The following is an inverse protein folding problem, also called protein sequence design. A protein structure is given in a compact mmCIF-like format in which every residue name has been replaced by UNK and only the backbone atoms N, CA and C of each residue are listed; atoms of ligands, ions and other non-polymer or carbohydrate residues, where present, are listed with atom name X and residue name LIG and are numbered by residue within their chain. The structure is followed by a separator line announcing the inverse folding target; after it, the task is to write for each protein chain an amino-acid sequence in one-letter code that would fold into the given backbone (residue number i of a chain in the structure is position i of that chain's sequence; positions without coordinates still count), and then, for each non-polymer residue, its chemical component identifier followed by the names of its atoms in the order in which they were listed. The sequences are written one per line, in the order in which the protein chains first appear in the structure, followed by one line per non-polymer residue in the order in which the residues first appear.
data_IF_162581364567
#
_entry.id   IF_162581364567
#
_cell.length_a   1.000
_cell.length_b   1.000
_cell.length_c   1.000
_cell.angle_alpha   90.00
_cell.angle_beta   90.00
_cell.angle_gamma   90.00
#
_symmetry.space_group_name_H-M   'P 1'
#
loop_
_entity.id
_entity.type
_entity.pdbx_description
1 polymer ?
#
# COMPACT_ATOMS: atom_id res chain seq x y z
N UNK A 1 49.89 27.39 31.44
CA UNK A 1 49.93 26.44 30.39
C UNK A 1 48.66 25.82 30.13
N UNK A 2 47.70 26.34 29.15
CA UNK A 2 46.10 25.99 29.54
C UNK A 2 46.00 24.73 28.43
N UNK A 3 45.28 24.07 28.20
CA UNK A 3 45.41 22.83 27.34
C UNK A 3 44.44 22.94 26.33
N UNK A 4 44.33 23.24 25.76
CA UNK A 4 43.37 23.34 24.24
C UNK A 4 42.71 21.96 23.64
N UNK A 5 41.77 21.52 24.32
CA UNK A 5 41.03 20.00 23.29
C UNK A 5 40.39 20.83 22.49
N UNK A 6 40.92 20.31 21.37
CA UNK A 6 40.32 20.45 19.86
C UNK A 6 39.38 19.42 20.28
N UNK A 7 37.83 19.34 19.95
CA UNK A 7 36.90 18.82 19.77
C UNK A 7 36.34 18.62 18.49
N UNK A 8 36.83 17.39 17.96
CA UNK A 8 37.24 16.92 16.61
C UNK A 8 35.85 16.33 16.42
N UNK A 9 34.94 17.43 15.53
CA UNK A 9 33.37 16.80 15.08
C UNK A 9 33.75 15.85 13.36
N UNK A 10 33.57 14.65 13.66
CA UNK A 10 33.42 13.51 12.87
C UNK A 10 32.19 13.98 11.92
N UNK A 11 32.58 14.69 10.69
CA UNK A 11 31.43 14.64 9.83
C UNK A 11 30.77 13.31 9.47
N UNK A 12 30.22 12.49 9.76
CA UNK A 12 29.90 11.18 8.99
C UNK A 12 29.14 11.71 7.88
N UNK A 13 29.61 10.80 6.96
CA UNK A 13 28.90 11.07 5.33
C UNK A 13 27.57 11.26 5.65
N UNK A 14 26.24 11.67 5.03
CA UNK A 14 25.30 11.43 4.97
C UNK A 14 25.36 10.20 3.40
N UNK A 15 25.92 9.21 3.82
CA UNK A 15 25.48 8.17 3.12
C UNK A 15 23.86 8.13 2.17
N UNK A 16 23.68 8.87 1.27
CA UNK A 16 22.22 9.04 0.83
C UNK A 16 21.87 7.69 0.41
N UNK A 17 21.21 7.20 1.13
CA UNK A 17 20.58 5.56 0.82
C UNK A 17 20.18 5.67 -0.26
N UNK A 18 20.45 4.39 -1.47
CA UNK A 18 19.99 4.04 -2.54
C UNK A 18 18.74 3.19 -1.96
N UNK A 19 17.70 3.71 -2.58
CA UNK A 19 16.20 2.54 -2.69
C UNK A 19 15.57 1.33 -3.53
N UNK A 20 15.92 0.48 -3.20
CA UNK A 20 15.31 -0.42 -4.61
C UNK A 20 13.69 -0.71 -4.21
N UNK A 21 13.17 -0.85 -5.81
CA UNK A 21 11.68 -0.87 -5.70
C UNK A 21 11.00 -2.12 -5.63
N UNK A 22 10.16 -2.64 -5.04
CA UNK A 22 8.94 -3.69 -5.25
C UNK A 22 7.84 -3.53 -4.49
N UNK A 23 6.68 -4.00 -4.89
CA UNK A 23 5.39 -3.76 -4.29
C UNK A 23 4.65 -4.76 -3.54
N UNK A 24 3.52 -4.24 -2.97
CA UNK A 24 3.12 -5.81 -2.52
C UNK A 24 2.02 -5.98 -3.35
N UNK A 25 1.89 -5.54 -4.61
CA UNK A 25 1.59 -6.42 -5.62
C UNK A 25 2.27 -6.84 -6.29
N UNK A 26 3.51 -7.72 -6.29
CA UNK A 26 4.34 -7.82 -6.91
C UNK A 26 5.68 -7.71 -7.36
N UNK A 27 6.72 -7.59 -6.80
CA UNK A 27 7.77 -7.29 -7.12
C UNK A 27 8.72 -7.22 -7.96
N UNK A 28 9.48 -6.18 -8.75
CA UNK A 28 9.91 -5.98 -10.16
C UNK A 28 11.28 -6.77 -9.79
N UNK A 29 11.37 -8.54 -10.43
CA UNK A 29 12.85 -8.08 -10.64
C UNK A 29 13.58 -7.44 -11.20
N UNK A 30 14.71 -7.00 -11.29
CA UNK A 30 15.82 -6.21 -11.35
C UNK A 30 15.89 -5.36 -11.38
N UNK A 31 14.71 -4.43 -10.68
CA UNK A 31 14.45 -2.77 -10.34
C UNK A 31 15.55 -2.50 -10.23
N UNK A 32 16.12 -0.87 -10.71
CA UNK A 32 16.58 0.19 -10.50
C UNK A 32 16.98 0.71 -8.66
N UNK A 33 17.89 0.51 -8.55
CA UNK A 33 18.11 1.05 -7.45
C UNK A 33 17.97 2.70 -7.13
N UNK A 34 17.14 3.40 -6.26
CA UNK A 34 16.53 4.63 -6.01
C UNK A 34 17.68 5.42 -5.40
N UNK A 35 17.68 6.49 -6.15
CA UNK A 35 19.05 7.48 -6.20
C UNK A 35 18.51 8.69 -4.84
N UNK A 36 17.61 8.17 -4.02
CA UNK A 36 17.17 9.63 -3.29
C UNK A 36 16.51 10.91 -3.59
N UNK A 37 16.71 11.43 -5.16
CA UNK A 37 15.90 12.36 -5.66
C UNK A 37 14.10 12.21 -5.75
N UNK A 38 13.78 13.37 -5.10
CA UNK A 38 12.25 13.28 -4.74
C UNK A 38 11.93 14.40 -6.13
N UNK A 39 10.58 14.09 -7.08
CA UNK A 39 9.96 14.71 -7.32
C UNK A 39 8.66 14.96 -7.03
N UNK A 40 7.39 15.56 -7.55
CA UNK A 40 6.66 15.86 -6.87
C UNK A 40 5.46 16.50 -8.14
N UNK A 41 4.17 16.09 -8.42
CA UNK A 41 3.52 16.78 -9.50
C UNK A 41 1.84 16.93 -8.73
N UNK A 42 1.18 18.26 -8.70
CA UNK A 42 0.05 18.29 -8.32
C UNK A 42 -0.77 17.48 -9.34
N UNK A 43 -1.87 16.24 -8.46
CA UNK A 43 -2.86 15.97 -9.06
C UNK A 43 -3.96 16.92 -9.40
N UNK A 44 -4.41 17.08 -11.36
CA UNK A 44 -5.47 17.92 -11.43
C UNK A 44 -6.45 18.11 -10.64
N UNK A 45 -7.13 17.02 -9.77
CA UNK A 45 -8.08 17.32 -9.26
C UNK A 45 -7.93 16.87 -7.73
N UNK A 46 -7.48 17.64 -6.91
CA UNK A 46 -6.57 17.54 -5.69
C UNK A 46 -7.16 17.14 -4.36
N UNK A 47 -9.22 16.39 -4.72
CA UNK A 47 -9.86 16.05 -3.97
C UNK A 47 -9.44 15.14 -2.82
N UNK A 48 -8.52 14.57 -1.98
CA UNK A 48 -8.63 13.91 -1.74
C UNK A 48 -7.97 12.78 -2.17
N UNK A 49 -7.00 12.46 -3.18
CA UNK A 49 -6.12 11.66 -4.37
C UNK A 49 -5.68 10.59 -3.29
N UNK A 50 -5.56 9.20 -3.25
CA UNK A 50 -5.19 8.19 -2.59
C UNK A 50 -4.38 7.23 -2.68
N UNK A 51 -5.19 6.13 -3.47
CA UNK A 51 -3.83 4.88 -3.91
C UNK A 51 -3.24 4.89 -4.94
N UNK A 52 -2.42 5.30 -4.86
CA UNK A 52 -1.34 5.10 -6.34
C UNK A 52 -1.56 3.33 -6.73
N UNK A 53 -1.34 3.00 -8.27
CA UNK A 53 -1.34 1.77 -8.65
C UNK A 53 -0.44 1.84 -9.76
N UNK A 54 0.51 0.76 -10.11
CA UNK A 54 1.53 0.75 -11.34
C UNK A 54 0.60 0.38 -12.67
N UNK A 55 0.70 0.68 -13.66
CA UNK A 55 -0.05 -0.04 -15.06
C UNK A 55 0.96 -0.81 -15.32
N UNK A 56 0.63 -1.51 -16.33
CA UNK A 56 1.78 -2.28 -17.63
C UNK A 56 1.76 -1.50 -18.61
N UNK A 57 1.56 -0.46 -18.78
CA UNK A 57 1.63 0.52 -19.57
C UNK A 57 2.74 1.48 -19.40
N UNK A 58 2.89 0.87 -17.76
CA UNK A 58 4.73 1.78 -17.30
C UNK A 58 4.05 3.37 -16.51
N UNK A 59 2.62 3.74 -16.58
CA UNK A 59 2.34 4.92 -16.28
C UNK A 59 1.73 5.12 -14.50
N UNK A 60 1.74 5.53 -14.21
CA UNK A 60 0.90 5.48 -12.26
C UNK A 60 -0.84 5.77 -12.51
N UNK A 61 -1.49 5.09 -11.90
CA UNK A 61 -3.24 5.41 -11.60
C UNK A 61 -3.40 5.70 -10.62
N UNK A 62 -4.26 6.56 -10.27
CA UNK A 62 -4.79 7.45 -8.75
C UNK A 62 -5.97 7.18 -8.79
N UNK A 63 -6.36 6.99 -7.37
CA UNK A 63 -7.94 7.33 -7.35
C UNK A 63 -7.78 8.34 -6.71
N UNK A 64 -8.64 9.46 -7.28
CA UNK A 64 -9.04 10.29 -6.70
C UNK A 64 -10.78 10.37 -5.85
N UNK A 65 -10.67 10.06 -4.39
CA UNK A 65 -11.55 9.80 -3.85
C UNK A 65 -12.54 10.54 -3.63
N UNK A 66 -12.87 12.33 -3.08
CA UNK A 66 -13.85 12.89 -3.29
C UNK A 66 -13.90 13.73 -4.46
N UNK A 67 -13.42 13.22 -5.43
CA UNK A 67 -13.89 13.78 -6.81
C UNK A 67 -14.38 13.19 -7.89
N UNK A 68 -15.14 11.53 -7.62
CA UNK A 68 -15.32 10.49 -8.06
C UNK A 68 -14.64 10.21 -9.74
N UNK A 69 -13.05 10.23 -9.36
CA UNK A 69 -12.29 9.81 -10.46
C UNK A 69 -11.04 8.98 -10.49
N UNK A 70 -10.75 8.36 -11.66
CA UNK A 70 -9.45 7.50 -11.69
C UNK A 70 -8.77 8.64 -12.30
N UNK A 71 -7.05 9.08 -11.58
CA UNK A 71 -6.38 10.23 -12.61
C UNK A 71 -5.26 8.86 -13.24
N UNK A 72 -4.47 9.02 -14.66
CA UNK A 72 -3.42 8.31 -14.86
C UNK A 72 -2.39 9.17 -14.71
N UNK A 73 -1.09 9.21 -14.46
CA UNK A 73 0.28 9.64 -15.06
C UNK A 73 1.23 9.47 -15.93
N UNK A 74 1.18 10.00 -17.28
CA UNK A 74 1.99 9.51 -17.88
C UNK A 74 3.34 9.52 -17.60
N UNK A 75 4.17 8.92 -16.95
CA UNK A 75 5.46 8.96 -16.59
C UNK A 75 6.40 9.58 -17.63
N UNK A 76 6.27 9.37 -19.25
CA UNK A 76 7.26 10.38 -20.07
C UNK A 76 7.08 11.62 -20.12
N UNK A 77 5.66 11.79 -20.59
CA UNK A 77 5.25 13.48 -20.29
C UNK A 77 4.67 14.23 -19.29
N UNK A 78 5.15 13.39 -18.64
CA UNK A 78 4.66 13.64 -16.70
C UNK A 78 2.67 15.17 -16.70
N UNK A 79 2.05 14.34 -17.34
CA UNK A 79 0.75 15.06 -17.81
C UNK A 79 -0.20 13.86 -17.17
N UNK A 80 -1.22 14.22 -16.70
CA UNK A 80 -2.65 13.61 -16.29
C UNK A 80 -3.32 13.69 -17.22
N UNK A 81 -3.80 12.44 -17.18
CA UNK A 81 -5.67 11.86 -17.78
C UNK A 81 -6.37 11.52 -16.60
N UNK A 82 -7.51 12.35 -16.86
CA UNK A 82 -8.53 12.16 -15.67
C UNK A 82 -9.92 11.26 -15.97
N UNK A 83 -10.55 10.38 -15.55
CA UNK A 83 -11.94 9.41 -15.95
C UNK A 83 -12.80 10.01 -15.08
N UNK A 84 -14.27 10.52 -14.68
CA UNK A 84 -15.18 9.96 -14.52
C UNK A 84 -15.60 9.28 -13.86
N UNK A 85 -15.82 8.83 -13.03
CA UNK A 85 -16.87 7.31 -12.32
C UNK A 85 -18.09 7.79 -12.08
N UNK A 86 -19.20 7.08 -11.96
CA UNK A 86 -20.25 7.04 -11.27
C UNK A 86 -20.62 7.92 -9.78
N UNK A 87 -20.90 8.79 -9.88
CA UNK A 87 -21.20 9.71 -8.52
C UNK A 87 -21.34 9.00 -7.34
N UNK A 88 -20.45 9.25 -6.28
CA UNK A 88 -20.99 9.00 -5.08
C UNK A 88 -19.99 7.69 -5.16
N UNK A 89 -19.46 7.37 -6.06
CA UNK A 89 -18.32 6.03 -6.14
C UNK A 89 -17.27 6.19 -4.68
N UNK A 90 -16.28 7.40 -4.62
CA UNK A 90 -15.58 7.65 -3.73
C UNK A 90 -14.26 6.86 -3.63
N UNK A 91 -13.86 6.23 -5.00
CA UNK A 91 -12.78 4.92 -4.87
C UNK A 91 -11.59 5.39 -4.45
N UNK A 92 -11.28 3.91 -3.68
CA UNK A 92 -10.26 4.42 -2.68
C UNK A 92 -9.28 3.06 -3.17
N UNK A 93 -9.33 1.64 -3.14
CA UNK A 93 -8.57 0.84 -3.61
C UNK A 93 -8.31 0.89 -5.07
N UNK A 94 -7.09 0.80 -5.12
CA UNK A 94 -6.66 0.67 -6.77
C UNK A 94 -5.98 -0.60 -7.35
N UNK A 95 -6.05 -1.36 -7.94
CA UNK A 95 -4.87 -1.65 -9.17
C UNK A 95 -5.45 -1.94 -10.16
N UNK A 96 -4.00 -1.94 -11.41
CA UNK A 96 -4.32 -2.14 -12.97
C UNK A 96 -3.98 -3.80 -12.66
N UNK A 97 -5.15 -4.61 -13.75
CA UNK A 97 -4.47 -5.63 -14.41
C UNK A 97 -3.40 -5.79 -15.89
N UNK A 98 -2.97 -7.02 -15.81
CA UNK A 98 -2.03 -7.35 -16.81
C UNK A 98 -2.61 -6.95 -18.20
N UNK A 99 -3.89 -6.44 -18.26
CA UNK A 99 -4.63 -6.57 -19.83
C UNK A 99 -5.36 -5.15 -19.64
N UNK A 100 -4.58 -4.06 -17.99
CA UNK A 100 -4.25 -2.21 -18.46
C UNK A 100 -5.94 -2.17 -18.27
N UNK A 101 -6.65 -2.95 -17.51
CA UNK A 101 -8.43 -2.74 -17.01
C UNK A 101 -7.90 -2.11 -15.63
N UNK A 102 -8.84 -1.42 -15.15
CA UNK A 102 -8.14 -0.30 -14.13
C UNK A 102 -9.26 -1.13 -12.79
N UNK A 103 -8.58 -1.58 -11.99
CA UNK A 103 -10.09 -2.17 -10.93
C UNK A 103 -10.08 -1.19 -9.72
N UNK A 104 -11.40 -0.76 -9.02
CA UNK A 104 -11.21 0.19 -7.71
C UNK A 104 -12.16 -0.32 -7.18
N UNK A 105 -12.07 0.18 -5.91
CA UNK A 105 -12.95 0.46 -4.89
C UNK A 105 -14.03 1.06 -4.92
N UNK A 106 -15.50 1.24 -5.05
CA UNK A 106 -16.07 1.58 -4.91
C UNK A 106 -16.42 2.20 -3.63
N UNK A 107 -15.86 2.80 -2.58
CA UNK A 107 -15.75 2.68 -0.60
C UNK A 107 -17.31 3.76 -0.33
N UNK A 108 -17.80 4.25 -1.22
CA UNK A 108 -18.82 5.11 -0.99
C UNK A 108 -20.14 4.41 -1.71
N UNK A 109 -20.49 3.43 -2.44
CA UNK A 109 -21.43 3.09 -3.59
C UNK A 109 -21.11 1.23 -2.92
N UNK A 110 -20.66 1.06 -2.04
CA UNK A 110 -20.39 -0.23 -1.95
C UNK A 110 -19.98 -1.39 -3.57
N UNK A 111 -19.65 -0.97 -4.24
CA UNK A 111 -19.35 -1.73 -5.34
C UNK A 111 -17.67 -1.83 -5.38
N UNK A 112 -17.41 -2.80 -6.88
CA UNK A 112 -16.27 -3.24 -7.08
C UNK A 112 -16.13 -2.40 -8.30
N UNK A 113 -15.68 -1.49 -9.19
CA UNK A 113 -15.78 -1.29 -10.34
C UNK A 113 -14.41 -1.66 -11.40
N UNK A 114 -14.56 -1.55 -12.50
CA UNK A 114 -14.04 -1.76 -13.19
C UNK A 114 -13.86 -0.83 -14.52
N UNK A 115 -12.64 0.40 -15.19
CA UNK A 115 -12.71 1.27 -15.71
C UNK A 115 -11.91 0.33 -17.18
N UNK A 116 -12.44 0.46 -18.20
CA UNK A 116 -11.59 0.49 -19.63
C UNK A 116 -11.36 2.09 -20.11
N UNK A 117 -9.80 2.46 -19.54
CA UNK A 117 -9.76 3.50 -20.20
C UNK A 117 -9.64 4.05 -21.87
N UNK A 118 -9.66 2.87 -22.27
CA UNK A 118 -9.77 3.79 -23.92
C UNK A 118 -10.93 4.00 -24.13
N UNK A 119 -12.02 3.16 -23.75
CA UNK A 119 -13.54 3.83 -23.89
C UNK A 119 -14.42 4.96 -22.98
N UNK A 120 -13.65 4.58 -21.26
CA UNK A 120 -13.86 5.36 -20.94
C UNK A 120 -15.65 4.64 -20.48
N UNK A 121 -15.56 3.48 -20.40
CA UNK A 121 -16.59 2.68 -20.01
C UNK A 121 -16.61 1.84 -18.66
N UNK A 122 -17.34 2.10 -17.70
CA UNK A 122 -17.60 1.67 -16.57
C UNK A 122 -18.38 0.74 -15.90
N UNK A 123 -17.96 -0.72 -15.28
CA UNK A 123 -18.81 -1.84 -14.91
C UNK A 123 -18.53 -1.67 -13.65
N UNK A 124 -19.84 -1.87 -12.93
CA UNK A 124 -20.02 -1.76 -11.02
C UNK A 124 -20.52 -3.36 -10.82
N UNK A 125 -19.93 -4.25 -9.73
CA UNK A 125 -20.01 -5.50 -9.08
C UNK A 125 -20.23 -4.88 -8.11
N UNK A 126 -21.81 -4.86 -7.98
CA UNK A 126 -22.23 -4.76 -6.09
C UNK A 126 -21.84 -5.41 -5.40
N UNK A 127 -21.66 -5.23 -4.03
CA UNK A 127 -21.05 -6.32 -3.04
C UNK A 127 -22.52 -6.82 -1.94
N UNK A 128 -22.69 -8.15 -1.93
CA UNK A 128 -23.66 -8.47 -1.29
C UNK A 128 -24.25 -7.75 -0.43
N UNK A 129 -22.82 -7.30 0.61
CA UNK A 129 -23.16 -6.80 2.05
C UNK A 129 -23.61 -5.61 2.10
N UNK A 130 -23.44 -4.93 0.37
CA UNK A 130 -22.98 -3.25 0.40
C UNK A 130 -21.78 -2.50 1.23
N UNK A 131 -21.87 -1.46 1.96
CA UNK A 131 -20.88 -1.22 2.78
C UNK A 131 -19.95 -0.44 2.30
N UNK A 132 -18.47 -0.59 2.59
CA UNK A 132 -17.94 0.16 2.34
C UNK A 132 -16.07 -0.91 1.57
N UNK A 133 -16.28 -1.13 0.51
CA UNK A 133 -14.96 -2.01 -0.01
C UNK A 133 -13.28 -0.93 -0.01
N UNK A 134 -12.19 -1.10 0.33
CA UNK A 134 -11.65 -0.49 1.31
C UNK A 134 -10.26 -0.70 -0.09
N UNK A 135 -10.00 -2.42 0.50
CA UNK A 135 -8.69 -2.57 -0.28
C UNK A 135 -8.61 -3.43 -1.26
N UNK A 136 -7.71 -3.79 -2.36
CA UNK A 136 -7.73 -4.55 -3.07
C UNK A 136 -6.32 -5.26 -3.87
N UNK A 137 -6.69 -6.49 -3.75
CA UNK A 137 -5.54 -6.86 -4.58
C UNK A 137 -5.64 -8.50 -5.59
N UNK A 138 -5.11 -8.57 -6.67
CA UNK A 138 -5.65 -9.55 -7.48
C UNK A 138 -4.71 -11.27 -6.96
N UNK A 139 -5.99 -12.33 -7.61
CA UNK A 139 -4.62 -13.47 -7.39
C UNK A 139 -3.85 -14.32 -8.27
N UNK A 140 -3.43 -15.36 -8.65
CA UNK A 140 -3.31 -15.96 -9.34
C UNK A 140 -4.43 -16.74 -10.36
N UNK A 141 -5.22 -16.45 -10.14
CA UNK A 141 -6.25 -17.06 -10.57
C UNK A 141 -6.99 -16.06 -11.48
N UNK A 142 -6.75 -15.04 -11.08
CA UNK A 142 -7.21 -13.83 -11.57
C UNK A 142 -8.60 -12.98 -10.84
N UNK A 143 -9.09 -13.46 -9.88
CA UNK A 143 -10.16 -13.21 -9.14
C UNK A 143 -9.60 -12.06 -7.86
N UNK A 144 -10.48 -11.18 -7.78
CA UNK A 144 -10.05 -9.71 -7.04
C UNK A 144 -10.39 -9.88 -5.50
N UNK A 145 -9.82 -10.06 -4.71
CA UNK A 145 -9.83 -10.17 -3.12
C UNK A 145 -9.77 -8.80 -2.75
N UNK A 146 -11.11 -8.27 -2.09
CA UNK A 146 -11.02 -6.64 -0.85
C UNK A 146 -11.50 -7.17 0.26
N UNK A 147 -10.96 -6.04 1.16
CA UNK A 147 -11.64 -6.25 1.83
C UNK A 147 -13.24 -4.88 2.47
N UNK A 148 -13.81 -5.65 2.65
CA UNK A 148 -15.16 -4.42 3.52
C UNK A 148 -15.23 -4.12 4.60
N UNK A 149 -14.76 -2.93 4.77
CA UNK A 149 -14.79 -2.11 6.37
C UNK A 149 -16.23 -2.22 7.27
N UNK A 150 -17.27 -2.70 6.49
CA UNK A 150 -18.19 -3.61 7.32
C UNK A 150 -18.46 -4.48 7.66
N UNK A 151 -17.74 -5.31 7.99
CA UNK A 151 -17.51 -6.37 8.35
C UNK A 151 -17.32 -7.87 7.50
N UNK A 152 -16.59 -7.74 6.51
CA UNK A 152 -16.75 -9.06 5.05
C UNK A 152 -15.11 -9.18 4.51
N UNK A 153 -14.58 -9.71 4.14
CA UNK A 153 -13.55 -9.56 2.87
C UNK A 153 -14.34 -10.57 1.59
N UNK A 154 -14.56 -10.08 0.65
CA UNK A 154 -15.23 -10.37 -0.30
C UNK A 154 -13.88 -10.74 -1.58
N UNK A 155 -14.78 -11.77 -2.86
CA UNK A 155 -13.82 -12.38 -3.80
C UNK A 155 -14.66 -12.26 -4.98
N UNK A 156 -14.56 -10.93 -5.81
CA UNK A 156 -14.71 -11.04 -7.38
C UNK A 156 -14.60 -12.20 -7.73
N UNK A 157 -15.27 -13.21 -8.37
CA UNK A 157 -14.73 -13.66 -10.18
C UNK A 157 -14.84 -12.45 -10.97
N UNK A 158 -13.88 -12.49 -11.71
CA UNK A 158 -13.90 -11.72 -12.75
C UNK A 158 -14.56 -12.27 -14.00
N UNK A 159 -14.60 -13.17 -13.81
CA UNK A 159 -15.59 -14.12 -15.68
C UNK A 159 -16.82 -14.01 -15.59
N UNK A 160 -17.52 -13.92 -13.87
CA UNK A 160 -18.99 -14.66 -13.90
C UNK A 160 -19.51 -12.81 -13.21
N UNK A 161 -18.51 -12.01 -12.69
CA UNK A 161 -18.76 -10.72 -11.97
C UNK A 161 -19.55 -11.47 -10.47
N UNK A 162 -19.56 -13.02 -10.08
CA UNK A 162 -20.05 -13.13 -9.43
C UNK A 162 -19.01 -12.68 -7.46
N UNK A 163 -19.73 -12.27 -6.65
CA UNK A 163 -19.27 -11.72 -5.34
C UNK A 163 -19.24 -13.14 -4.06
N UNK A 164 -18.21 -13.17 -3.80
CA UNK A 164 -18.22 -14.30 -2.62
C UNK A 164 -18.18 -13.32 -1.47
N UNK A 165 -18.91 -13.08 0.08
CA UNK A 165 -17.94 -12.89 0.57
C UNK A 165 -18.15 -13.50 2.26
N UNK A 166 -16.66 -13.27 2.97
CA UNK A 166 -16.68 -13.91 4.32
C UNK A 166 -16.74 -13.31 5.17
N UNK A 167 -17.56 -13.47 6.12
CA UNK A 167 -17.68 -12.52 7.51
C UNK A 167 -16.46 -12.26 8.72
N UNK A 168 -15.92 -10.95 8.51
CA UNK A 168 -14.96 -11.25 9.18
C UNK A 168 -15.18 -9.67 10.00
N UNK A 169 -15.46 -9.87 11.29
CA UNK A 169 -15.08 -8.61 12.18
C UNK A 169 -14.49 -7.80 12.33
N UNK A 170 -14.11 -6.44 12.74
CA UNK A 170 -13.14 -6.09 13.58
C UNK A 170 -12.10 -5.01 12.93
N UNK A 171 -12.82 -4.38 11.96
CA UNK A 171 -12.98 -3.29 10.92
C UNK A 171 -11.25 -4.27 10.10
N UNK A 172 -12.32 -4.56 8.37
CA UNK A 172 -11.00 -5.40 7.70
C UNK A 172 -10.15 -4.05 7.22
N UNK A 173 -9.41 -4.36 6.70
CA UNK A 173 -8.94 -2.78 6.19
C UNK A 173 -7.69 -3.44 5.32
N UNK A 174 -6.56 -3.34 5.45
CA UNK A 174 -5.60 -4.08 4.69
C UNK A 174 -5.50 -5.50 4.16
N UNK A 175 -4.91 -5.78 3.20
CA UNK A 175 -4.93 -7.31 3.03
C UNK A 175 -3.56 -7.60 1.70
N UNK A 176 -3.16 -8.68 1.99
CA UNK A 176 -2.09 -9.31 1.20
C UNK A 176 -1.95 -10.56 0.69
N UNK A 177 -1.70 -11.37 -0.29
CA UNK A 177 -1.69 -12.74 -0.20
C UNK A 177 -0.11 -13.46 0.45
N UNK A 178 -0.70 -14.21 0.77
CA UNK A 178 0.87 -15.34 1.20
C UNK A 178 1.27 -16.01 0.10
N UNK A 179 2.04 -17.07 -0.25
CA UNK A 179 2.72 -17.90 -1.37
C UNK A 179 1.30 -18.97 -1.51
N UNK A 180 0.58 -19.47 -0.63
CA UNK A 180 0.35 -20.51 -0.53
C UNK A 180 -1.83 -19.69 -1.26
N UNK A 181 -1.37 -18.74 -1.55
CA UNK A 181 -2.78 -17.87 -1.90
C UNK A 181 -3.87 -17.69 -0.63
N UNK A 182 -3.54 -17.91 0.40
CA UNK A 182 -4.35 -17.32 1.90
C UNK A 182 -4.44 -16.05 1.47
N UNK A 183 -5.60 -15.37 1.78
CA UNK A 183 -5.87 -13.95 2.27
C UNK A 183 -5.43 -13.27 3.93
N UNK A 184 -4.67 -12.81 4.02
CA UNK A 184 -4.11 -11.75 5.39
C UNK A 184 -4.95 -10.66 5.85
N UNK A 185 -5.67 -10.20 6.15
CA UNK A 185 -6.69 -9.08 6.33
C UNK A 185 -6.03 -8.41 7.62
N UNK A 186 -5.50 -7.19 7.89
CA UNK A 186 -5.26 -6.23 9.13
C UNK A 186 -6.55 -6.32 9.66
N UNK A 187 -6.87 -6.37 10.97
CA UNK A 187 -8.04 -6.11 11.45
C UNK A 187 -7.89 -5.34 12.64
N UNK A 188 -7.98 -3.81 12.21
CA UNK A 188 -7.65 -2.47 12.93
C UNK A 188 -8.39 -2.86 13.94
N UNK A 189 -9.15 -3.01 14.25
CA UNK A 189 -10.28 -2.88 15.38
C UNK A 189 -10.37 -4.17 16.31
N UNK A 190 -9.27 -5.12 16.12
CA UNK A 190 -9.41 -6.31 17.20
C UNK A 190 -7.68 -6.58 17.24
N UNK A 191 -7.24 -5.70 16.96
CA UNK A 191 -5.59 -6.35 17.21
C UNK A 191 -5.18 -7.60 16.31
N UNK A 192 -5.46 -8.14 15.34
CA UNK A 192 -5.68 -9.14 14.72
C UNK A 192 -5.18 -9.31 13.33
N UNK A 193 -4.50 -10.20 12.63
CA UNK A 193 -4.79 -10.36 11.43
C UNK A 193 -5.82 -11.65 11.05
N UNK A 194 -6.93 -11.49 10.29
CA UNK A 194 -7.54 -12.45 9.77
C UNK A 194 -6.66 -13.29 8.55
N UNK A 195 -6.60 -14.40 8.17
CA UNK A 195 -6.25 -15.33 7.27
C UNK A 195 -7.81 -16.01 6.64
N UNK A 196 -8.09 -15.79 4.99
CA UNK A 196 -8.92 -16.59 4.70
C UNK A 196 -8.45 -18.10 3.91
N UNK A 197 -8.14 -19.09 4.20
CA UNK A 197 -7.81 -20.47 3.44
C UNK A 197 -8.82 -19.68 1.69
N UNK A 198 -8.11 -19.32 0.78
CA UNK A 198 -8.95 -18.85 -0.64
C UNK A 198 -9.32 -20.34 -1.39
N UNK A 199 -9.02 -21.39 -0.81
CA UNK A 199 -9.94 -22.81 -1.14
C UNK A 199 -10.64 -23.03 -0.48
N UNK A 200 -10.88 -22.96 0.60
CA UNK A 200 -12.16 -23.45 1.93
C UNK A 200 -12.94 -22.47 2.24
N UNK A 201 -12.45 -21.43 2.26
CA UNK A 201 -13.34 -20.09 3.01
C UNK A 201 -13.23 -20.47 4.44
N UNK A 202 -12.48 -20.94 4.72
CA UNK A 202 -11.61 -21.49 6.33
C UNK A 202 -11.40 -20.12 7.06
N UNK A 203 -11.59 -19.38 8.35
CA UNK A 203 -10.90 -17.95 8.75
C UNK A 203 -10.08 -18.57 9.50
N UNK A 204 -8.73 -18.61 10.04
CA UNK A 204 -7.62 -18.56 10.71
C UNK A 204 -7.62 -16.83 11.71
N UNK A 205 -6.51 -16.82 12.22
CA UNK A 205 -6.46 -15.23 12.99
C UNK A 205 -4.96 -15.30 13.68
N UNK A 206 -4.35 -14.37 13.69
CA UNK A 206 -3.10 -14.14 14.37
C UNK A 206 -3.62 -12.79 15.42
N UNK A 207 -3.44 -13.09 16.44
CA UNK A 207 -3.12 -11.72 17.61
C UNK A 207 -2.02 -10.99 17.00
N UNK A 208 -1.77 -10.14 17.42
CA UNK A 208 -0.63 -8.93 16.99
C UNK A 208 -0.41 -8.30 17.84
N UNK A 209 -1.01 -8.38 19.10
CA UNK A 209 -0.61 -7.70 20.42
C UNK A 209 -1.87 -6.56 20.96
N UNK A 210 -1.50 -6.12 22.19
CA UNK A 210 -2.40 -4.89 22.85
C UNK A 210 -2.42 -3.88 21.72
N UNK A 211 -3.19 -2.88 21.49
CA UNK A 211 -3.33 -1.61 21.09
C UNK A 211 -2.31 -1.95 19.32
N UNK A 212 -2.15 -3.15 18.68
CA UNK A 212 -1.16 -2.99 17.76
C UNK A 212 -2.15 -2.01 16.66
N UNK A 213 -3.13 -2.44 15.96
CA UNK A 213 -4.03 -1.99 15.45
C UNK A 213 -3.40 -2.08 13.62
N UNK A 214 -3.06 -3.21 13.12
CA UNK A 214 -2.46 -3.40 12.03
C UNK A 214 -3.53 -2.97 10.87
N UNK A 215 -2.65 -2.67 9.83
CA UNK A 215 -3.33 -1.37 9.05
C UNK A 215 -3.01 -1.88 7.57
N UNK A 216 -1.78 -1.81 6.90
CA UNK A 216 -1.29 -2.64 5.64
C UNK A 216 -0.62 -3.82 6.18
N UNK A 217 -0.43 -4.58 5.16
CA UNK A 217 0.32 -5.98 4.53
C UNK A 217 1.50 -5.78 3.57
N UNK A 218 2.25 -6.39 3.28
CA UNK A 218 2.95 -6.70 2.30
C UNK A 218 3.92 -8.10 2.67
N UNK A 219 3.63 -9.06 1.20
CA UNK A 219 4.58 -10.32 1.38
C UNK A 219 6.05 -10.16 0.19
N UNK A 220 6.77 -10.27 1.09
CA UNK A 220 7.82 -10.09 0.71
C UNK A 220 8.40 -11.20 -0.44
N UNK A 221 9.85 -11.19 -1.01
CA UNK A 221 10.03 -12.10 -2.13
C UNK A 221 10.66 -13.84 -1.20
N UNK A 222 10.69 -13.91 -0.63
CA UNK A 222 10.66 -14.98 0.57
C UNK A 222 9.74 -15.26 0.85
N UNK A 223 8.17 -14.97 0.85
CA UNK A 223 7.21 -15.39 1.40
C UNK A 223 6.99 -14.53 2.68
N UNK A 224 7.74 -14.16 3.53
CA UNK A 224 7.33 -14.02 4.81
C UNK A 224 6.31 -12.74 4.50
N UNK A 225 5.63 -12.00 5.86
CA UNK A 225 4.69 -10.50 5.76
C UNK A 225 5.59 -9.92 6.44
N UNK A 226 5.01 -8.57 6.13
CA UNK A 226 5.42 -7.42 7.06
C UNK A 226 4.11 -6.55 6.93
N UNK A 227 4.20 -6.28 8.46
CA UNK A 227 2.48 -5.59 8.54
C UNK A 227 3.25 -4.02 9.38
N UNK A 228 2.23 -3.36 9.19
CA UNK A 228 2.25 -1.91 9.83
C UNK A 228 1.53 -2.48 10.92
N UNK A 229 1.97 -1.77 12.06
CA UNK A 229 0.94 -1.88 13.36
C UNK A 229 1.05 -0.19 14.16
N UNK A 230 -0.32 0.13 13.01
CA UNK A 230 -0.41 1.87 13.58
C UNK A 230 -0.47 2.49 14.75
N UNK A 231 -1.30 1.76 15.73
CA UNK A 231 -1.58 1.98 17.17
C UNK A 231 -0.53 2.10 17.94
N UNK A 232 0.73 1.49 17.78
CA UNK A 232 1.82 1.46 18.72
C UNK A 232 3.11 1.62 18.03
N UNK A 233 3.34 1.93 16.80
CA UNK A 233 4.51 2.64 15.90
C UNK A 233 5.16 1.65 15.79
N UNK A 234 4.82 0.54 15.06
CA UNK A 234 6.04 -0.59 14.66
C UNK A 234 5.34 -1.12 13.76
N UNK A 235 6.53 -2.38 13.30
CA UNK A 235 6.56 -3.20 11.72
C UNK A 235 6.44 -4.52 12.20
N UNK A 236 5.84 -5.34 11.70
CA UNK A 236 5.89 -6.83 11.83
C UNK A 236 6.23 -7.56 10.97
N UNK A 237 7.20 -8.15 11.03
CA UNK A 237 8.03 -9.48 10.41
C UNK A 237 7.12 -10.65 10.73
N UNK A 238 6.24 -11.71 9.82
CA UNK A 238 5.43 -12.28 9.87
C UNK A 238 5.99 -13.70 9.12
N UNK A 239 6.07 -14.78 10.09
CA UNK A 239 6.08 -16.35 8.85
C UNK A 239 4.69 -16.62 8.79
N UNK A 240 3.93 -16.32 7.54
CA UNK A 240 2.58 -17.00 7.39
C UNK A 240 2.69 -18.29 7.21
N UNK A 241 3.28 -19.49 7.10
CA UNK A 241 3.49 -20.62 7.14
C UNK A 241 3.46 -21.23 8.87
N UNK A 242 4.02 -20.91 9.56
CA UNK A 242 4.09 -20.52 10.91
C UNK A 242 2.94 -19.97 11.49
N UNK A 243 2.21 -19.06 10.54
CA UNK A 243 1.11 -18.34 11.56
C UNK A 243 1.49 -17.23 12.90
N UNK A 244 2.82 -17.03 12.81
CA UNK A 244 3.58 -16.31 14.01
C UNK A 244 3.92 -14.65 13.67
N UNK A 245 4.23 -14.13 14.32
CA UNK A 245 5.14 -13.08 14.33
C UNK A 245 6.77 -13.64 14.97
N UNK A 246 7.50 -13.13 14.11
CA UNK A 246 8.58 -13.33 13.81
C UNK A 246 9.79 -12.56 14.68
N UNK A 247 8.89 -11.14 14.41
CA UNK A 247 9.62 -10.13 15.18
C UNK A 247 9.07 -8.78 14.85
N UNK A 248 9.33 -7.70 16.22
CA UNK A 248 8.75 -6.56 15.36
C UNK A 248 9.86 -5.38 15.85
N UNK A 249 9.85 -4.23 14.70
CA UNK A 249 10.91 -3.35 14.96
C UNK A 249 9.92 -1.72 15.08
N UNK A 250 10.56 -1.11 16.26
CA UNK A 250 10.14 0.31 16.16
C UNK A 250 10.32 1.16 15.24
N UNK A 251 9.61 1.76 14.78
CA UNK A 251 9.49 2.72 13.92
C UNK A 251 10.59 3.72 13.76
N UNK A 252 10.69 4.43 13.24
CA UNK A 252 11.70 5.67 13.55
C UNK A 252 11.25 6.80 13.93
N UNK A 253 10.21 7.24 13.63
CA UNK A 253 9.14 7.94 14.55
C UNK A 253 8.37 7.78 16.09
N UNK A 254 8.78 6.64 16.10
CA UNK A 254 8.12 5.94 17.71
C UNK A 254 6.28 5.56 17.62
N UNK A 255 6.15 5.39 18.81
CA UNK A 255 4.65 5.17 18.98
C UNK A 255 3.61 5.37 18.54
N UNK A 256 4.23 7.28 18.55
CA UNK A 256 3.09 8.01 17.83
C UNK A 256 3.29 8.36 16.14
N UNK A 257 4.43 7.82 15.76
CA UNK A 257 4.22 8.40 14.07
C UNK A 257 3.27 7.48 13.18
N UNK A 258 2.56 6.82 13.62
CA UNK A 258 1.12 5.94 12.89
C UNK A 258 1.54 5.16 11.33
N UNK A 259 2.76 4.45 11.41
CA UNK A 259 2.91 3.77 10.61
C UNK A 259 1.76 3.54 9.36
N UNK A 260 1.60 3.65 8.57
CA UNK A 260 0.61 3.62 7.47
C UNK A 260 0.73 2.40 6.26
N UNK A 261 1.56 2.75 5.75
CA UNK A 261 1.96 2.15 4.89
C UNK A 261 2.88 1.10 4.26
N UNK A 262 3.20 -0.22 3.77
CA UNK A 262 4.26 -0.88 3.80
C UNK A 262 4.38 -1.73 2.29
N UNK A 263 5.72 -1.02 1.67
CA UNK A 263 5.89 -2.04 0.16
C UNK A 263 7.23 -3.05 0.58
N UNK A 264 7.69 -3.73 -0.17
CA UNK A 264 8.65 -3.96 -0.41
C UNK A 264 9.67 -4.02 -2.02
N UNK A 265 10.05 -4.21 -2.23
CA UNK A 265 11.03 -4.00 -2.99
C UNK A 265 12.06 -5.37 -3.34
N UNK A 266 12.34 -5.42 -5.26
CA UNK A 266 12.96 -6.58 -5.77
C UNK A 266 14.47 -7.55 -4.68
N UNK A 267 14.51 -6.69 -3.68
CA UNK A 267 16.03 -6.69 -3.01
C UNK A 267 15.42 -7.23 -1.43
N UNK A 268 14.30 -7.21 -1.04
CA UNK A 268 13.42 -7.62 -0.14
C UNK A 268 13.60 -6.16 1.06
N UNK A 269 14.02 -5.24 0.82
CA UNK A 269 13.86 -4.31 1.63
C UNK A 269 12.54 -3.21 1.98
N UNK A 270 12.50 -2.78 3.48
CA UNK A 270 11.16 -2.64 3.60
C UNK A 270 10.60 -0.97 3.54
N UNK A 271 9.69 -0.58 3.04
CA UNK A 271 9.43 0.59 2.72
C UNK A 271 8.50 0.73 3.73
N UNK A 272 8.08 1.62 4.66
CA UNK A 272 7.21 2.47 5.11
C UNK A 272 6.96 3.45 5.53
N UNK A 273 5.90 4.20 5.10
CA UNK A 273 5.57 5.56 5.64
C UNK A 273 4.75 5.83 6.90
N UNK A 274 4.81 6.50 7.64
CA UNK A 274 4.36 7.08 8.77
C UNK A 274 3.78 8.17 8.91
N UNK A 275 2.29 8.57 8.74
CA UNK A 275 1.06 9.46 8.42
C UNK A 275 1.68 10.66 8.65
N UNK A 276 2.40 10.58 10.18
CA UNK A 276 2.28 11.52 11.29
C UNK A 276 3.75 12.30 10.78
N UNK A 277 4.20 12.12 10.05
CA UNK A 277 5.58 12.99 9.71
C UNK A 277 5.62 12.77 7.77
N UNK A 278 6.57 13.60 7.31
CA UNK A 278 6.62 13.75 6.36
C UNK A 278 8.21 13.15 5.95
N UNK A 279 7.80 11.88 5.83
CA UNK A 279 9.22 10.87 5.67
C UNK A 279 8.56 9.08 5.33
N UNK A 280 9.63 8.76 4.59
CA UNK A 280 9.87 7.44 4.29
C UNK A 280 10.99 6.09 5.01
N UNK A 281 10.24 5.65 5.76
CA UNK A 281 11.40 4.95 6.47
C UNK A 281 11.65 3.25 5.68
N UNK A 282 13.05 3.30 5.39
CA UNK A 282 13.37 2.05 4.57
C UNK A 282 14.09 1.32 5.83
N UNK A 283 13.88 -0.27 5.77
CA UNK A 283 14.19 -1.24 7.00
C UNK A 283 15.11 -2.49 5.82
N UNK A 284 16.11 -2.12 6.04
CA UNK A 284 16.90 -3.57 5.61
C UNK A 284 17.22 -4.35 6.46
N UNK A 285 16.05 -5.59 6.40
CA UNK A 285 16.10 -6.92 7.06
C UNK A 285 17.31 -7.85 7.42
N UNK A 286 18.09 -7.67 6.50
CA UNK A 286 20.06 -8.13 6.35
C UNK A 286 20.90 -7.61 7.64
N UNK A 287 20.41 -6.31 7.33
CA UNK A 287 21.01 -5.67 8.88
C UNK A 287 20.52 -4.90 9.86
N UNK A 288 19.10 -4.96 9.53
CA UNK A 288 18.06 -4.32 10.68
C UNK A 288 18.45 -3.14 10.46
N UNK A 289 18.63 -2.30 10.31
CA UNK A 289 19.01 -0.79 10.02
C UNK A 289 17.66 0.04 9.48
N UNK A 290 17.27 0.87 9.67
CA UNK A 290 16.57 1.65 9.07
C UNK A 290 17.27 3.13 8.65
N UNK A 291 16.76 3.33 7.53
CA UNK A 291 17.38 5.00 6.76
C UNK A 291 15.50 5.65 6.30
N UNK A 292 15.57 6.47 6.18
CA UNK A 292 14.65 7.82 6.74
C UNK A 292 15.31 8.49 5.19
N UNK A 293 14.12 8.68 4.42
CA UNK A 293 13.63 9.76 3.56
C UNK A 293 13.00 11.02 3.89
N UNK A 294 13.40 12.28 4.16
CA UNK A 294 12.70 13.53 4.05
C UNK A 294 11.92 13.46 3.07
N UNK A 295 10.53 13.73 2.92
CA UNK A 295 9.87 14.52 1.81
C UNK A 295 9.92 15.89 1.34
N UNK A 296 10.32 16.28 0.20
CA UNK A 296 10.32 17.80 0.06
C UNK A 296 8.81 18.52 0.29
N UNK A 297 7.93 17.98 0.75
CA UNK A 297 6.91 18.60 0.86
C UNK A 297 6.24 18.29 2.00
N UNK A 298 5.20 18.97 2.89
CA UNK A 298 4.79 19.19 3.95
C UNK A 298 2.97 18.53 4.19
N UNK A 299 3.03 17.73 5.02
CA UNK A 299 1.40 17.43 5.53
C UNK A 299 1.17 16.52 4.51
N UNK A 300 2.10 15.49 4.02
CA UNK A 300 1.86 14.76 2.73
C UNK A 300 0.66 13.50 2.69
N UNK A 301 1.05 13.19 4.28
CA UNK A 301 -0.12 12.27 4.60
C UNK A 301 -0.12 11.09 4.05
N UNK A 302 1.18 10.43 3.43
CA UNK A 302 1.20 8.81 2.64
C UNK A 302 0.04 7.97 3.58
N UNK A 303 -1.33 7.02 2.18
CA UNK A 303 -1.66 6.35 2.82
C UNK A 303 -1.35 5.07 2.04
N UNK A 304 -0.50 5.11 0.11
CA UNK A 304 -0.28 4.09 -0.24
C UNK A 304 1.05 4.41 -0.91
N UNK A 305 1.89 3.41 -1.13
CA UNK A 305 2.88 3.64 -2.08
C UNK A 305 2.85 1.87 -2.96
N UNK A 306 3.63 2.71 -3.65
CA UNK A 306 3.76 1.09 -4.71
C UNK A 306 5.70 1.76 -5.57
N UNK A 307 6.14 0.47 -6.04
CA UNK A 307 6.87 0.45 -6.36
C UNK A 307 6.64 -0.06 -7.74
N UNK A 308 7.58 0.73 -8.96
CA UNK A 308 6.95 0.57 -10.33
C UNK A 308 8.08 -0.80 -10.73
N UNK A 309 8.21 -0.83 -11.83
CA UNK A 309 9.15 -1.84 -12.71
C UNK A 309 10.10 -1.81 -12.93
N UNK A 310 10.78 0.02 -12.66
CA UNK A 310 12.01 0.80 -12.93
C UNK A 310 12.86 0.57 -11.36
N UNK A 311 12.07 0.24 -10.63
CA UNK A 311 12.50 0.05 -9.01
C UNK A 311 12.26 2.05 -8.51
N UNK A 312 11.24 2.67 -9.39
CA UNK A 312 10.92 4.27 -8.31
C UNK A 312 9.70 3.85 -7.34
N UNK A 313 9.85 4.25 -6.71
CA UNK A 313 8.88 4.37 -5.20
C UNK A 313 8.22 5.72 -5.26
N UNK A 314 6.76 5.18 -5.32
CA UNK A 314 5.80 6.26 -5.75
C UNK A 314 4.53 6.17 -4.93
N UNK A 315 4.50 7.82 -4.14
CA UNK A 315 3.54 7.62 -3.00
C UNK A 315 2.28 8.77 -3.47
N UNK A 316 1.61 8.44 -2.67
CA UNK A 316 0.43 9.51 -3.03
C UNK A 316 0.52 10.03 -1.93
N UNK A 317 0.46 11.43 -1.96
CA UNK A 317 0.24 12.59 -0.63
C UNK A 317 -0.95 13.06 -0.59
N UNK A 318 -2.10 12.11 0.00
CA UNK A 318 -3.23 12.27 0.06
C UNK A 318 -4.13 13.47 1.08
N UNK A 319 -3.46 14.32 1.76
CA UNK A 319 -3.14 15.62 2.33
C UNK A 319 -2.96 16.62 1.58
N UNK A 320 -1.95 16.45 0.81
CA UNK A 320 -1.58 17.89 0.14
C UNK A 320 -1.50 17.60 -1.59
N UNK A 321 -2.44 16.55 -2.11
CA UNK A 321 -2.69 16.67 -3.15
C UNK A 321 -1.62 16.17 -4.19
N UNK A 322 -0.43 15.59 -4.21
CA UNK A 322 0.48 15.66 -4.80
C UNK A 322 1.05 14.25 -5.10
N UNK A 323 1.26 13.59 -6.39
CA UNK A 323 1.84 12.50 -6.82
C UNK A 323 3.65 12.65 -6.80
N UNK A 324 4.56 11.79 -5.65
CA UNK A 324 5.60 11.67 -5.89
C UNK A 324 6.20 10.48 -6.01
N UNK A 325 7.75 10.96 -6.26
CA UNK A 325 8.43 9.42 -7.08
C UNK A 325 9.90 9.73 -5.87
N UNK A 326 10.72 8.89 -5.62
CA UNK A 326 11.63 8.28 -5.15
C UNK A 326 12.68 8.18 -5.99
N UNK A 327 13.63 8.29 -6.36
CA UNK A 327 14.48 7.64 -7.73
C UNK A 327 15.63 7.65 -7.39
#
# INVERSE_FOLDING_TARGET
MRSSAALAVILLPLVSAAFAGGSNYGIAPGAKQLTGKVSEWPVPTPKFARDPAPGPDGNIYITVMQGDRIARFDTKSQKFNEWDLPSGAHPHGLLVDKEGKVWYTGNGNGTIGELDTASGKVIQHKTPSGGSPHTLVIDDAGAIWFTNQSGSVGRLDRSSGTITEYRMSGGPYGLALDKRGNVWVCRMNADKMGIVDSKTGKIAELYMGPGSRPRRAATAPDGTLWITLYGNGKLAHVDPAAVKIIKEYEMPAGPNGGPYTVTIDGNGRIFASEIETDTVAMLDPKTEQFQVFKLPSRNVGIRKAIVDAQGRYWYMGSHNGRLGVIE
#
